data_IF_820566309179
#
_entry.id   IF_820566309179
#
_cell.length_a   1.000
_cell.length_b   1.000
_cell.length_c   1.000
_cell.angle_alpha   90.00
_cell.angle_beta   90.00
_cell.angle_gamma   90.00
#
_symmetry.space_group_name_H-M   'P 1'
#
loop_
_entity.id
_entity.type
_entity.pdbx_description
1 polymer ?
#
# COMPACT_ATOMS: atom_id res chain seq x y z
N UNK A 1 -3.32 -17.36 -22.27
CA UNK A 1 -4.59 -17.81 -21.85
C UNK A 1 -4.57 -19.63 -21.57
N UNK A 2 -4.99 -20.43 -20.39
CA UNK A 2 -4.59 -21.53 -20.50
C UNK A 2 -5.66 -21.85 -21.43
N UNK A 3 -5.65 -23.33 -22.14
CA UNK A 3 -6.54 -24.44 -22.31
C UNK A 3 -7.55 -24.81 -21.17
N UNK A 4 -8.99 -25.09 -21.47
CA UNK A 4 -10.10 -25.42 -20.41
C UNK A 4 -9.21 -26.72 -20.05
N UNK A 5 -8.00 -27.45 -20.60
CA UNK A 5 -7.41 -28.80 -20.50
C UNK A 5 -6.63 -28.67 -19.75
N UNK A 6 -6.22 -27.41 -19.50
CA UNK A 6 -4.56 -26.91 -19.16
C UNK A 6 -4.58 -25.65 -17.74
N UNK A 7 -5.36 -26.22 -16.83
CA UNK A 7 -4.74 -25.93 -15.52
C UNK A 7 -3.76 -27.03 -14.60
N UNK A 8 -2.99 -25.89 -14.15
CA UNK A 8 -1.49 -26.40 -13.81
C UNK A 8 -2.22 -27.69 -12.44
N UNK A 9 -1.58 -28.65 -12.55
CA UNK A 9 -1.95 -30.05 -11.99
C UNK A 9 -2.21 -29.98 -10.52
N UNK A 10 -1.60 -29.29 -9.85
CA UNK A 10 -1.46 -28.70 -8.67
C UNK A 10 -3.21 -27.89 -8.06
N UNK A 11 -4.08 -27.58 -9.09
CA UNK A 11 -4.75 -26.80 -8.62
C UNK A 11 -6.46 -28.24 -8.53
N UNK A 12 -6.45 -27.79 -6.98
CA UNK A 12 -7.63 -28.92 -6.10
C UNK A 12 -8.79 -28.05 -7.58
N UNK A 13 -9.88 -29.18 -7.54
CA UNK A 13 -11.18 -29.35 -8.21
C UNK A 13 -12.15 -28.10 -7.74
N UNK A 14 -12.17 -28.12 -6.70
CA UNK A 14 -13.15 -27.18 -5.87
C UNK A 14 -12.56 -25.55 -6.40
N UNK A 15 -11.25 -25.11 -6.56
CA UNK A 15 -10.60 -24.11 -6.73
C UNK A 15 -10.55 -24.10 -8.28
N UNK A 16 -10.03 -24.99 -8.73
CA UNK A 16 -10.58 -24.35 -10.16
C UNK A 16 -11.96 -24.20 -10.70
N UNK A 17 -13.26 -24.79 -9.91
CA UNK A 17 -14.39 -24.54 -10.20
C UNK A 17 -14.95 -23.33 -9.86
N UNK A 18 -14.36 -22.86 -9.11
CA UNK A 18 -14.55 -21.23 -8.41
C UNK A 18 -13.72 -20.61 -9.59
N UNK A 19 -12.57 -20.63 -9.88
CA UNK A 19 -12.03 -20.10 -10.65
C UNK A 19 -13.11 -19.63 -12.16
N UNK A 20 -13.32 -21.32 -12.50
CA UNK A 20 -14.48 -20.90 -13.91
C UNK A 20 -15.64 -20.43 -13.62
N UNK A 21 -16.77 -20.53 -12.54
CA UNK A 21 -17.68 -19.90 -11.71
C UNK A 21 -17.16 -17.96 -11.83
N UNK A 22 -16.08 -18.17 -11.98
CA UNK A 22 -16.09 -16.22 -11.27
C UNK A 22 -15.46 -15.79 -13.00
N UNK A 23 -14.93 -16.89 -14.13
CA UNK A 23 -14.65 -16.47 -15.11
C UNK A 23 -13.26 -15.49 -15.27
N UNK A 24 -12.79 -16.17 -13.93
CA UNK A 24 -10.96 -15.39 -13.98
C UNK A 24 -10.30 -15.92 -14.80
N UNK A 25 -9.74 -15.64 -15.43
CA UNK A 25 -8.63 -15.41 -16.61
C UNK A 25 -7.30 -15.69 -15.84
N UNK A 26 -6.33 -17.01 -16.72
CA UNK A 26 -5.37 -17.39 -16.01
C UNK A 26 -4.31 -17.62 -16.94
N UNK A 27 -3.28 -17.25 -16.60
CA UNK A 27 -2.03 -16.73 -17.61
C UNK A 27 -0.70 -17.35 -16.74
N UNK A 28 0.28 -17.84 -17.49
CA UNK A 28 1.36 -18.62 -16.71
C UNK A 28 2.55 -17.10 -16.22
N UNK A 29 3.19 -17.39 -15.24
CA UNK A 29 3.95 -16.38 -14.38
C UNK A 29 4.98 -16.80 -15.18
N UNK A 30 5.92 -15.58 -14.74
CA UNK A 30 7.17 -15.87 -15.36
C UNK A 30 7.88 -15.29 -13.89
N UNK A 31 7.32 -14.70 -12.82
CA UNK A 31 7.85 -14.48 -11.35
C UNK A 31 8.84 -15.78 -11.29
N UNK A 32 8.39 -16.93 -11.01
CA UNK A 32 9.55 -17.79 -10.97
C UNK A 32 11.08 -17.96 -11.41
N UNK A 33 11.20 -17.94 -12.61
CA UNK A 33 12.38 -16.92 -13.17
C UNK A 33 13.17 -15.94 -12.67
N UNK A 34 12.17 -14.73 -12.08
CA UNK A 34 13.41 -13.87 -11.53
C UNK A 34 13.15 -14.26 -9.95
N UNK A 35 12.41 -14.09 -9.21
CA UNK A 35 12.28 -14.35 -7.87
C UNK A 35 12.18 -15.95 -7.14
N UNK A 36 13.19 -17.01 -7.51
CA UNK A 36 13.18 -18.15 -7.09
C UNK A 36 13.04 -18.13 -5.49
N UNK A 37 13.83 -17.37 -4.84
CA UNK A 37 13.48 -17.26 -3.37
C UNK A 37 12.33 -17.02 -2.65
N UNK A 38 10.88 -16.43 -3.75
CA UNK A 38 9.81 -16.46 -3.09
C UNK A 38 8.79 -16.89 -3.86
N UNK A 39 8.05 -18.43 -3.48
CA UNK A 39 7.81 -18.90 -4.81
C UNK A 39 6.42 -18.46 -4.42
N UNK A 40 5.94 -17.46 -3.42
CA UNK A 40 4.37 -17.26 -2.92
C UNK A 40 4.59 -15.82 -4.10
N UNK A 41 5.35 -15.08 -4.90
CA UNK A 41 5.49 -14.09 -5.31
C UNK A 41 4.94 -14.26 -7.16
N UNK A 42 4.97 -15.68 -7.33
CA UNK A 42 4.38 -16.33 -8.29
C UNK A 42 3.11 -16.23 -9.04
N UNK A 43 2.41 -16.37 -7.69
CA UNK A 43 1.16 -16.12 -7.65
C UNK A 43 0.65 -14.77 -7.90
N UNK A 44 0.12 -14.24 -8.65
CA UNK A 44 -0.62 -12.25 -8.81
C UNK A 44 -1.67 -12.43 -9.03
N UNK A 45 -2.21 -11.30 -8.55
CA UNK A 45 -3.62 -10.85 -9.58
C UNK A 45 -3.46 -9.80 -10.19
N UNK A 46 -3.16 -9.41 -11.92
CA UNK A 46 -3.44 -8.56 -12.80
C UNK A 46 -4.52 -7.86 -12.90
N UNK A 47 -4.71 -6.64 -13.26
CA UNK A 47 -5.76 -5.91 -13.61
C UNK A 47 -5.30 -5.12 -14.39
N UNK A 48 -5.01 -5.04 -15.41
CA UNK A 48 -4.70 -3.75 -17.02
C UNK A 48 -5.81 -3.88 -17.28
N UNK A 49 -7.01 -3.85 -16.89
CA UNK A 49 -8.42 -3.35 -17.81
C UNK A 49 -8.75 -2.13 -18.02
N UNK A 50 -7.56 -1.06 -17.41
CA UNK A 50 -7.54 0.26 -17.68
C UNK A 50 -6.66 0.66 -18.99
N UNK A 51 -6.42 -0.66 -19.69
CA UNK A 51 -5.24 -0.25 -20.99
C UNK A 51 -6.52 -0.88 -22.14
N UNK A 52 -6.20 -0.52 -23.08
CA UNK A 52 -6.84 -0.72 -24.28
C UNK A 52 -6.97 -1.87 -24.84
N UNK A 53 -5.98 -3.54 -24.21
CA UNK A 53 -6.24 -4.50 -24.57
C UNK A 53 -6.07 -4.78 -23.41
N UNK A 54 -7.01 -4.66 -22.06
CA UNK A 54 -6.29 -4.67 -21.01
C UNK A 54 -6.94 -5.80 -20.22
N UNK A 55 -6.33 -7.00 -19.46
CA UNK A 55 -6.56 -7.88 -19.27
C UNK A 55 -6.85 -8.22 -17.54
N UNK A 56 -7.93 -8.99 -17.08
CA UNK A 56 -8.09 -9.07 -15.65
C UNK A 56 -8.24 -11.04 -15.44
N UNK A 57 -6.74 -10.87 -14.18
CA UNK A 57 -6.93 -12.81 -14.04
C UNK A 57 -5.97 -12.99 -12.87
N UNK A 58 -5.18 -14.07 -12.93
CA UNK A 58 -4.53 -14.40 -11.81
C UNK A 58 -2.90 -14.91 -13.05
N UNK A 59 -1.83 -14.44 -12.89
CA UNK A 59 -0.29 -15.17 -13.25
C UNK A 59 -0.55 -16.07 -11.83
N UNK A 60 -0.22 -17.29 -12.96
CA UNK A 60 0.43 -18.10 -12.44
C UNK A 60 1.03 -19.21 -12.41
N UNK A 61 1.98 -19.85 -11.44
CA UNK A 61 3.48 -20.88 -12.58
C UNK A 61 2.99 -22.30 -12.73
N UNK A 62 3.17 -23.15 -13.84
CA UNK A 62 2.82 -24.29 -14.11
C UNK A 62 3.53 -25.02 -13.58
N UNK A 63 4.22 -24.67 -12.61
CA UNK A 63 4.60 -25.26 -12.17
C UNK A 63 5.46 -24.63 -10.42
N UNK A 64 5.29 -25.41 -9.41
CA UNK A 64 5.57 -24.83 -7.95
C UNK A 64 6.36 -25.21 -7.22
N UNK A 65 7.36 -25.44 -6.72
CA UNK A 65 7.78 -25.71 -5.50
C UNK A 65 6.77 -25.61 -3.93
N UNK A 66 5.90 -24.88 -3.80
CA UNK A 66 4.77 -25.42 -3.22
C UNK A 66 4.35 -26.09 -3.17
N UNK A 67 3.91 -26.66 -2.00
CA UNK A 67 2.91 -28.02 -1.74
C UNK A 67 1.67 -27.47 -1.98
N UNK A 68 1.11 -28.74 -2.79
CA UNK A 68 -0.64 -28.49 -3.27
C UNK A 68 -1.59 -27.28 -2.38
N UNK A 69 -1.49 -27.26 -0.89
CA UNK A 69 -2.47 -26.71 -0.31
C UNK A 69 -2.09 -25.49 -0.56
N UNK A 70 -0.81 -25.16 -0.17
CA UNK A 70 0.22 -23.84 0.01
C UNK A 70 -0.34 -23.09 -1.25
N UNK A 71 -0.15 -23.71 -2.69
CA UNK A 71 -0.30 -22.95 -3.85
C UNK A 71 -1.90 -23.10 -3.78
N UNK A 72 -2.77 -23.53 -3.66
CA UNK A 72 -3.92 -23.25 -3.63
C UNK A 72 -4.85 -21.92 -3.27
N UNK A 73 -4.13 -22.25 -1.59
CA UNK A 73 -4.37 -21.17 -1.05
C UNK A 73 -3.66 -19.82 -1.86
N UNK A 74 -2.52 -19.67 -2.18
CA UNK A 74 -2.41 -18.46 -2.76
C UNK A 74 -3.00 -17.87 -3.83
N UNK A 75 -3.52 -18.95 -4.95
CA UNK A 75 -4.70 -18.66 -6.10
C UNK A 75 -5.89 -18.05 -5.06
N UNK A 76 -6.52 -18.68 -4.01
CA UNK A 76 -7.78 -17.92 -3.45
C UNK A 76 -7.47 -16.96 -3.00
N UNK A 77 -6.75 -16.11 -2.19
CA UNK A 77 -5.75 -15.29 -1.97
C UNK A 77 -6.13 -14.27 -3.40
N UNK A 78 -5.29 -14.63 -4.85
CA UNK A 78 -5.30 -13.93 -5.30
C UNK A 78 -7.16 -13.31 -6.16
N UNK A 79 -7.86 -14.43 -6.16
CA UNK A 79 -8.89 -14.61 -5.96
C UNK A 79 -9.92 -13.56 -5.23
N UNK A 80 -9.15 -13.73 -3.85
CA UNK A 80 -10.05 -12.51 -3.39
C UNK A 80 -9.46 -11.21 -3.59
N UNK A 81 -8.53 -11.10 -4.16
CA UNK A 81 -7.78 -9.70 -4.50
C UNK A 81 -9.37 -8.78 -5.72
N UNK A 82 -9.54 -10.05 -6.73
CA UNK A 82 -10.55 -9.59 -8.06
C UNK A 82 -11.61 -9.37 -7.35
N UNK A 83 -12.46 -10.34 -6.03
CA UNK A 83 -13.87 -10.03 -5.43
C UNK A 83 -13.45 -8.31 -4.69
N UNK A 84 -12.18 -8.56 -3.75
CA UNK A 84 -12.70 -7.12 -3.43
C UNK A 84 -12.29 -5.58 -4.07
N UNK A 85 -11.60 -6.15 -5.14
CA UNK A 85 -10.97 -4.90 -5.74
C UNK A 85 -12.44 -4.22 -6.85
N UNK A 86 -13.36 -4.91 -6.99
CA UNK A 86 -15.07 -4.89 -7.56
C UNK A 86 -15.87 -3.52 -6.81
N UNK A 87 -15.08 -3.53 -5.70
CA UNK A 87 -15.39 -2.22 -4.91
C UNK A 87 -14.94 -0.49 -5.27
N UNK A 88 -13.74 -0.80 -5.60
CA UNK A 88 -12.87 0.53 -6.42
C UNK A 88 -13.29 1.32 -4.76
N UNK A 89 -12.97 0.59 -3.84
CA UNK A 89 -12.94 1.95 -3.23
C UNK A 89 -11.49 2.22 -2.72
N UNK A 90 -10.46 3.44 -2.87
CA UNK A 90 -9.38 3.48 -2.38
C UNK A 90 -8.95 3.28 -1.13
N UNK A 91 -7.20 2.38 -1.23
CA UNK A 91 -7.25 1.80 -0.06
C UNK A 91 -5.59 1.70 -0.62
N UNK A 92 -4.69 1.88 0.75
CA UNK A 92 -3.39 1.34 1.39
C UNK A 92 -3.54 -0.11 0.71
N UNK A 93 -1.74 -0.19 0.20
CA UNK A 93 -1.24 -1.77 0.37
C UNK A 93 -1.68 -3.04 0.88
N UNK A 94 -1.63 -2.41 2.29
CA UNK A 94 -1.68 -3.41 3.47
C UNK A 94 -3.24 -3.46 4.07
N UNK A 95 -4.27 -2.33 3.46
CA UNK A 95 -5.31 -2.42 3.47
C UNK A 95 -6.15 -2.96 2.32
N UNK A 96 -5.34 -3.18 1.29
CA UNK A 96 -6.00 -4.46 -0.05
C UNK A 96 -5.51 -5.66 0.16
N UNK A 97 -4.71 -5.95 0.70
CA UNK A 97 -4.13 -7.41 1.21
C UNK A 97 -4.84 -7.85 2.86
N UNK A 98 -5.26 -7.29 3.56
CA UNK A 98 -6.04 -8.05 4.36
C UNK A 98 -7.60 -7.74 4.20
N UNK A 99 -8.27 -7.26 2.98
CA UNK A 99 -9.40 -7.30 2.57
C UNK A 99 -9.31 -8.61 1.57
N UNK A 100 -8.23 -8.64 0.74
CA UNK A 100 -8.10 -9.83 -0.29
C UNK A 100 -8.24 -11.14 0.80
N UNK A 101 -7.45 -11.16 1.69
CA UNK A 101 -7.62 -12.43 2.59
C UNK A 101 -8.80 -12.60 3.22
N UNK A 102 -9.92 -10.98 3.73
CA UNK A 102 -11.05 -11.85 4.10
C UNK A 102 -12.33 -12.29 2.97
N UNK A 103 -11.91 -11.73 1.75
CA UNK A 103 -12.41 -12.22 0.35
C UNK A 103 -11.93 -13.66 0.64
N UNK A 104 -10.59 -13.83 0.58
CA UNK A 104 -10.40 -15.48 0.38
C UNK A 104 -10.99 -16.48 1.30
N UNK A 105 -10.96 -16.08 2.33
CA UNK A 105 -11.49 -16.71 3.70
C UNK A 105 -13.28 -17.32 3.10
N UNK A 106 -13.96 -16.21 2.58
CA UNK A 106 -15.01 -16.23 3.02
C UNK A 106 -15.35 -17.16 1.69
N UNK A 107 -14.34 -17.27 0.74
CA UNK A 107 -14.38 -17.91 -0.80
C UNK A 107 -14.25 -19.60 -0.04
N UNK A 108 -12.97 -19.65 0.06
CA UNK A 108 -12.60 -21.28 1.21
C UNK A 108 -13.78 -21.70 2.06
N UNK A 109 -14.67 -20.95 2.34
CA UNK A 109 -15.48 -21.13 3.71
C UNK A 109 -16.98 -21.92 2.78
N UNK A 110 -17.06 -20.85 1.52
CA UNK A 110 -18.05 -21.32 0.80
C UNK A 110 -18.10 -22.71 -0.59
N UNK A 111 -16.70 -23.07 -0.77
CA UNK A 111 -16.22 -23.92 -1.71
C UNK A 111 -16.16 -25.02 -0.84
N UNK A 112 -15.71 -25.15 0.76
CA UNK A 112 -15.64 -26.25 1.50
C UNK A 112 -14.00 -26.32 1.36
N UNK A 113 -13.10 -25.55 0.74
CA UNK A 113 -11.50 -25.53 0.88
C UNK A 113 -11.26 -26.06 2.42
N UNK A 114 -10.26 -26.92 2.86
CA UNK A 114 -10.15 -27.06 3.69
C UNK A 114 -9.17 -26.22 4.85
N UNK A 115 -9.24 -26.09 5.94
CA UNK A 115 -8.39 -25.30 6.78
C UNK A 115 -7.01 -25.33 6.95
N UNK A 116 -6.33 -26.59 6.57
CA UNK A 116 -4.90 -27.35 6.99
C UNK A 116 -4.74 -28.36 6.01
N UNK A 117 -3.75 -28.69 5.82
CA UNK A 117 -3.14 -30.48 5.05
C UNK A 117 -2.97 -30.94 6.04
N UNK A 118 -3.55 -32.33 6.52
CA UNK A 118 -3.14 -32.98 7.18
C UNK A 118 -1.42 -33.94 7.07
N UNK A 119 -1.05 -34.05 5.48
CA UNK A 119 -0.07 -34.41 5.22
C UNK A 119 0.90 -33.56 5.47
N UNK A 120 1.47 -32.26 5.01
CA UNK A 120 2.04 -31.47 5.34
C UNK A 120 2.19 -30.61 6.66
N UNK A 121 1.01 -30.54 7.05
CA UNK A 121 0.88 -29.71 8.27
C UNK A 121 0.43 -28.61 8.20
N UNK A 122 0.53 -28.41 6.82
CA UNK A 122 0.21 -26.58 7.16
C UNK A 122 -0.91 -25.68 7.10
N UNK A 123 -1.35 -25.27 7.61
CA UNK A 123 -2.58 -24.18 7.53
C UNK A 123 -2.42 -22.85 7.06
N UNK A 124 -3.91 -22.57 6.82
CA UNK A 124 -4.26 -21.45 6.14
C UNK A 124 -4.00 -20.39 7.04
N UNK A 125 -3.97 -20.50 8.11
CA UNK A 125 -3.19 -19.07 9.52
C UNK A 125 -2.16 -19.21 9.51
N UNK A 126 -0.94 -20.29 8.95
CA UNK A 126 0.36 -19.85 9.08
C UNK A 126 0.72 -19.59 7.10
N UNK A 127 0.10 -20.16 6.19
CA UNK A 127 0.31 -19.32 4.72
C UNK A 127 -0.10 -17.94 4.77
N UNK A 128 -1.36 -17.28 5.47
CA UNK A 128 -1.73 -16.24 5.87
C UNK A 128 -0.85 -15.54 6.22
N UNK A 129 -0.22 -16.00 7.73
CA UNK A 129 0.96 -15.29 8.24
C UNK A 129 1.85 -14.66 7.52
N UNK A 130 2.48 -15.91 6.93
CA UNK A 130 3.33 -15.63 6.15
C UNK A 130 3.54 -14.84 4.91
N UNK A 131 2.42 -14.62 4.09
CA UNK A 131 2.44 -13.75 3.21
C UNK A 131 1.84 -12.24 3.62
N UNK A 132 1.22 -12.20 4.83
CA UNK A 132 1.05 -11.00 5.59
C UNK A 132 2.59 -10.31 6.10
N UNK A 133 3.67 -11.14 6.57
CA UNK A 133 4.47 -10.93 6.68
C UNK A 133 5.05 -9.54 5.80
N UNK A 134 4.94 -10.36 4.35
CA UNK A 134 5.78 -9.28 3.24
C UNK A 134 5.64 -7.67 3.05
N UNK A 135 4.06 -7.91 4.29
CA UNK A 135 3.15 -6.75 3.96
C UNK A 135 3.29 -5.91 5.11
N UNK A 136 3.71 -6.38 6.28
CA UNK A 136 3.98 -5.78 7.63
C UNK A 136 4.77 -4.58 7.50
N UNK A 137 5.62 -4.23 7.08
CA UNK A 137 6.27 -2.85 6.98
C UNK A 137 5.75 -1.81 6.12
N UNK A 138 4.82 -2.32 5.13
CA UNK A 138 3.66 -1.51 4.79
C UNK A 138 2.68 -1.08 5.52
N UNK A 139 2.20 -1.61 6.79
CA UNK A 139 1.70 -0.99 7.55
C UNK A 139 1.55 0.41 7.76
N UNK A 140 0.70 1.07 8.20
CA UNK A 140 0.39 2.27 8.49
C UNK A 140 -0.18 2.13 10.13
N UNK A 141 0.91 2.61 10.55
CA UNK A 141 0.69 2.28 12.75
C UNK A 141 0.16 4.11 13.36
N UNK A 142 -1.09 3.88 13.67
CA UNK A 142 -1.37 5.39 14.55
C UNK A 142 0.20 6.00 15.18
N UNK A 143 0.81 5.50 16.33
CA UNK A 143 1.55 5.70 16.68
C UNK A 143 3.38 5.87 16.38
N UNK A 144 3.70 5.49 15.43
CA UNK A 144 4.97 5.58 14.76
C UNK A 144 4.34 6.48 13.42
N UNK A 145 3.73 6.50 12.76
CA UNK A 145 3.57 6.86 11.47
C UNK A 145 2.58 8.49 11.34
N UNK A 146 1.01 8.02 11.68
CA UNK A 146 -0.12 9.31 11.88
C UNK A 146 0.53 10.60 12.92
N UNK A 147 1.23 9.99 14.38
CA UNK A 147 1.07 10.50 15.57
C UNK A 147 2.30 11.64 15.57
N UNK A 148 3.54 11.10 14.91
CA UNK A 148 4.70 12.41 14.41
C UNK A 148 3.79 13.45 13.18
N UNK A 149 3.17 13.06 12.38
CA UNK A 149 2.96 13.78 11.31
C UNK A 149 1.66 14.71 11.91
N UNK A 150 0.88 14.27 12.93
CA UNK A 150 0.07 15.09 13.35
C UNK A 150 0.68 16.88 14.04
N UNK A 151 1.75 15.53 15.10
CA UNK A 151 2.73 16.34 15.87
C UNK A 151 3.30 17.53 15.39
N UNK A 152 3.67 17.44 14.00
CA UNK A 152 4.95 18.39 13.43
C UNK A 152 3.66 19.52 13.14
N UNK A 153 2.70 18.35 12.70
CA UNK A 153 1.73 19.85 11.91
C UNK A 153 1.14 20.98 12.99
N UNK A 154 1.04 20.13 14.36
CA UNK A 154 0.53 21.07 15.77
C UNK A 154 1.84 21.99 15.56
N UNK A 155 3.16 21.47 15.92
CA UNK A 155 4.34 22.73 16.15
C UNK A 155 4.08 23.44 15.27
N UNK A 156 4.58 22.99 13.75
CA UNK A 156 4.54 23.54 12.53
C UNK A 156 3.70 25.30 12.70
N UNK A 157 2.14 25.04 12.71
CA UNK A 157 1.00 25.86 13.09
C UNK A 157 1.39 27.05 14.07
N UNK A 158 1.76 26.08 15.37
CA UNK A 158 1.68 26.63 16.46
C UNK A 158 3.17 28.18 16.55
N UNK A 159 4.14 27.50 15.71
CA UNK A 159 5.52 28.45 15.60
C UNK A 159 5.09 29.38 14.69
N UNK A 160 4.57 29.33 13.65
CA UNK A 160 4.30 30.25 12.58
C UNK A 160 3.11 31.10 13.24
N UNK A 161 2.15 30.69 13.83
CA UNK A 161 1.20 31.61 14.50
C UNK A 161 2.33 32.29 15.78
N UNK A 162 3.17 32.24 16.61
CA UNK A 162 3.81 32.44 17.33
C UNK A 162 5.07 33.41 16.66
N UNK A 163 5.23 33.79 15.71
CA UNK A 163 6.41 34.15 15.02
C UNK A 163 5.39 35.49 14.19
N UNK A 164 4.52 35.11 13.75
CA UNK A 164 3.39 35.88 12.95
C UNK A 164 3.01 36.83 13.85
N UNK A 165 2.51 36.73 15.52
CA UNK A 165 2.05 37.09 16.78
C UNK A 165 3.05 38.39 16.90
N UNK A 166 4.36 37.79 17.48
CA UNK A 166 5.81 38.39 17.87
C UNK A 166 5.81 39.55 16.55
N UNK A 167 6.02 39.40 15.76
CA UNK A 167 6.16 40.13 14.77
C UNK A 167 5.15 41.42 14.60
N UNK A 168 4.15 40.86 14.77
CA UNK A 168 2.91 41.45 14.53
C UNK A 168 3.05 42.74 15.85
N UNK A 169 3.04 42.33 16.68
CA UNK A 169 3.46 43.17 18.09
C UNK A 169 4.05 44.21 18.19
N UNK A 170 5.54 43.70 17.86
CA UNK A 170 6.86 44.46 17.74
C UNK A 170 6.03 45.61 16.75
N UNK A 171 5.71 45.28 15.51
CA UNK A 171 5.74 46.56 14.73
C UNK A 171 4.48 47.31 15.24
N UNK A 172 3.29 47.49 16.13
CA UNK A 172 2.73 47.92 16.93
C UNK A 172 3.32 48.55 17.88
N UNK A 173 4.20 47.99 18.96
CA UNK A 173 5.03 48.66 19.55
C UNK A 173 5.81 50.15 18.74
N UNK A 174 7.03 49.45 18.07
CA UNK A 174 7.61 50.44 17.30
C UNK A 174 7.24 51.62 16.52
N UNK A 175 5.53 51.83 16.57
CA UNK A 175 5.63 52.58 15.87
C UNK A 175 4.13 53.67 16.29
N UNK A 176 3.56 52.81 17.61
CA UNK A 176 2.47 54.32 18.58
C UNK A 176 1.24 54.58 17.55
N UNK A 177 1.32 55.03 16.97
CA UNK A 177 -0.27 55.73 16.16
C UNK A 177 -0.75 55.10 14.87
N UNK A 178 -1.61 54.97 14.19
CA UNK A 178 -1.88 54.17 12.71
C UNK A 178 -2.05 55.30 11.89
N UNK A 179 -1.78 56.54 12.09
CA UNK A 179 -2.39 57.66 11.20
C UNK A 179 -0.90 57.82 10.22
N UNK A 180 0.35 57.73 10.77
CA UNK A 180 1.19 57.81 9.65
C UNK A 180 2.09 57.08 8.96
N UNK A 181 1.83 55.57 9.34
CA UNK A 181 2.22 54.21 9.44
C UNK A 181 1.59 53.30 7.80
N UNK A 182 1.26 53.70 7.33
CA UNK A 182 0.75 52.81 6.54
C UNK A 182 2.17 51.81 5.34
N UNK A 183 2.57 53.27 4.79
CA UNK A 183 4.26 51.97 4.19
C UNK A 183 5.12 51.14 5.08
N UNK A 184 5.41 51.75 6.28
CA UNK A 184 6.00 51.41 7.40
C UNK A 184 5.44 49.81 7.73
N UNK A 185 4.00 49.81 8.28
CA UNK A 185 3.38 48.76 8.59
C UNK A 185 3.70 47.87 6.99
N UNK A 186 3.04 47.97 6.17
CA UNK A 186 2.92 46.96 4.37
C UNK A 186 4.45 46.53 4.75
N UNK A 187 5.39 47.25 4.94
CA UNK A 187 6.91 46.56 4.46
C UNK A 187 7.28 46.00 5.40
N UNK A 188 6.76 46.23 7.18
CA UNK A 188 6.91 45.37 8.04
C UNK A 188 5.99 43.67 7.67
N UNK A 189 4.82 44.06 7.73
CA UNK A 189 4.00 42.91 7.34
C UNK A 189 4.59 42.03 6.32
N UNK A 190 5.16 42.92 5.54
CA UNK A 190 5.91 41.79 4.14
C UNK A 190 7.04 41.56 4.77
N UNK A 191 8.20 41.33 5.58
CA UNK A 191 9.19 41.07 6.41
C UNK A 191 8.53 39.89 6.98
N UNK A 192 7.11 40.04 7.92
CA UNK A 192 6.46 39.17 8.56
C UNK A 192 6.26 38.02 8.05
N UNK A 193 5.42 38.19 6.78
CA UNK A 193 5.37 37.39 5.90
C UNK A 193 6.53 36.55 5.60
N UNK A 194 7.73 37.02 4.77
CA UNK A 194 8.82 36.42 4.78
C UNK A 194 9.63 35.38 5.50
N UNK A 195 9.50 36.17 7.13
CA UNK A 195 9.48 34.94 8.56
C UNK A 195 8.86 33.58 8.45
N UNK A 196 7.28 34.34 8.88
CA UNK A 196 6.58 33.00 8.93
C UNK A 196 6.53 31.91 7.44
N UNK A 197 6.82 32.57 6.47
CA UNK A 197 6.71 31.57 4.92
C UNK A 197 7.85 31.05 5.19
N UNK A 198 9.26 31.24 5.72
CA UNK A 198 10.31 30.74 5.82
C UNK A 198 10.19 29.24 6.83
N UNK A 199 9.06 29.64 7.83
CA UNK A 199 9.00 28.63 9.03
C UNK A 199 7.69 27.91 8.30
N UNK A 200 6.64 27.93 7.90
CA UNK A 200 5.99 27.07 7.65
C UNK A 200 6.87 26.72 6.40
N UNK A 201 7.50 26.74 5.57
CA UNK A 201 8.69 25.98 4.93
C UNK A 201 9.49 24.88 5.41
N UNK A 202 9.79 25.24 6.57
CA UNK A 202 10.88 24.45 7.21
C UNK A 202 9.66 23.25 8.03
N UNK A 203 8.47 23.96 8.32
CA UNK A 203 7.07 22.80 8.87
C UNK A 203 6.59 22.39 7.81
N UNK A 204 6.73 22.59 6.71
CA UNK A 204 6.17 21.72 5.23
C UNK A 204 6.90 21.02 5.25
N UNK A 205 8.55 21.35 5.19
CA UNK A 205 9.47 20.11 4.77
C UNK A 205 9.60 18.95 6.23
N UNK A 206 9.62 19.31 6.73
CA UNK A 206 9.41 17.68 8.07
C UNK A 206 7.61 17.14 8.03
N UNK A 207 6.97 18.00 7.84
CA UNK A 207 5.61 17.52 7.45
C UNK A 207 5.55 16.58 6.59
N UNK A 208 6.48 17.31 4.82
CA UNK A 208 6.22 16.41 3.84
C UNK A 208 6.89 15.19 3.89
N UNK A 209 8.35 14.99 4.59
CA UNK A 209 8.51 13.83 5.30
C UNK A 209 8.16 12.95 5.55
N UNK A 210 7.25 13.26 7.18
CA UNK A 210 6.32 12.56 7.57
C UNK A 210 4.71 11.93 6.38
N UNK A 211 4.37 12.79 5.82
CA UNK A 211 3.53 12.44 4.74
C UNK A 211 4.09 11.73 3.87
N UNK A 212 5.32 12.12 3.07
CA UNK A 212 6.22 10.94 2.25
C UNK A 212 6.32 9.35 2.98
N UNK A 213 6.58 9.16 3.96
CA UNK A 213 6.83 7.97 4.61
C UNK A 213 5.49 7.46 4.49
N UNK A 214 4.13 8.20 5.15
CA UNK A 214 2.92 7.51 5.08
C UNK A 214 2.44 7.06 3.53
N UNK A 215 2.91 7.78 2.35
CA UNK A 215 2.32 7.53 0.99
C UNK A 215 3.10 6.52 0.64
N UNK A 216 4.54 6.60 1.29
CA UNK A 216 5.56 5.09 0.79
C UNK A 216 4.84 3.77 1.27
N UNK A 217 4.53 4.14 2.20
CA UNK A 217 3.52 2.57 2.79
C UNK A 217 2.37 2.46 2.16
N UNK A 218 1.93 3.52 1.66
CA UNK A 218 0.27 3.64 1.24
C UNK A 218 0.37 3.00 0.04
N UNK A 219 1.40 3.53 -1.07
CA UNK A 219 1.52 3.03 -2.23
C UNK A 219 2.53 1.90 -2.10
N UNK A 220 2.84 1.17 -1.49
CA UNK A 220 4.03 0.10 -1.87
C UNK A 220 5.19 0.54 -2.43
N UNK A 221 5.91 1.30 -2.83
CA UNK A 221 7.05 2.22 -3.37
C UNK A 221 8.14 1.21 -2.84
N UNK A 222 8.11 1.52 -1.62
CA UNK A 222 9.66 1.05 -0.91
C UNK A 222 9.66 -0.51 -1.19
N UNK A 223 8.95 -1.50 -1.73
CA UNK A 223 8.77 -2.64 -2.16
C UNK A 223 9.60 -2.84 -3.66
N UNK A 224 8.99 -1.89 -4.31
CA UNK A 224 9.31 -1.87 -5.60
C UNK A 224 10.74 -1.69 -5.75
N UNK A 225 11.55 -0.62 -4.85
CA UNK A 225 12.70 -0.35 -4.93
C UNK A 225 13.56 -1.11 -4.34
N UNK A 226 13.27 -2.33 -3.68
CA UNK A 226 14.38 -2.91 -2.47
C UNK A 226 14.08 -4.07 -3.50
N UNK A 227 12.52 -4.80 -4.47
CA UNK A 227 13.25 -5.57 -5.23
C UNK A 227 14.31 -5.01 -6.31
N UNK A 228 14.30 -4.47 -7.40
CA UNK A 228 14.94 -3.45 -8.07
C UNK A 228 16.23 -3.38 -7.80
N UNK A 229 16.54 -3.14 -6.53
CA UNK A 229 17.48 -3.22 -5.99
C UNK A 229 18.83 -4.80 -6.04
N UNK A 230 17.73 -5.78 -5.36
CA UNK A 230 18.42 -6.78 -5.40
C UNK A 230 18.35 -7.45 -7.20
N UNK A 231 17.81 -6.94 -8.04
CA UNK A 231 17.82 -7.12 -9.03
C UNK A 231 19.15 -7.16 -10.47
N UNK A 232 19.87 -5.30 -9.45
CA UNK A 232 20.75 -4.64 -9.99
C UNK A 232 22.38 -5.56 -9.42
N UNK A 233 22.11 -6.42 -8.46
CA UNK A 233 23.41 -6.89 -7.73
C UNK A 233 23.93 -8.41 -8.06
N UNK A 234 22.88 -9.15 -9.23
CA UNK A 234 22.48 -10.39 -9.52
C UNK A 234 22.84 -9.68 -11.22
#
# INVERSE_FOLDING_TARGET
MFDESEYPKYLRPEVTAELKRRSVQCYPSLAPLFCPENPHAAFAYVDSSRLEHGVCGIEMPLETPLDEFTANVAVLHEIGHIVSEKKKIPRSVWRKEIAAWKCAEKIRDSIGFPQGDPRTGNTWDEAKRFALSTYEPLRIRFVTDVLPFIRNFIVGAAVTFLLHSLVFNLVFLAYGHPATILPDLMRASWRSFAIAATGVGLSIAVVSRAAWRIYEKWTGRKLESQNSQSESEN
#
